data_IF_227963790978
#
_entry.id   IF_227963790978
#
_cell.length_a   1.000
_cell.length_b   1.000
_cell.length_c   1.000
_cell.angle_alpha   90.00
_cell.angle_beta   90.00
_cell.angle_gamma   90.00
#
_symmetry.space_group_name_H-M   'P 1'
#
loop_
_entity.id
_entity.type
_entity.pdbx_description
1 polymer ?
#
# COMPACT_ATOMS: atom_id res chain seq x y z
N UNK A 1 25.37 8.29 -10.68
CA UNK A 1 26.22 7.58 -12.06
C UNK A 1 25.33 6.53 -13.09
N UNK A 2 25.00 5.73 -12.49
CA UNK A 2 24.23 4.07 -12.63
C UNK A 2 22.62 4.37 -12.59
N UNK A 3 22.37 5.60 -11.63
CA UNK A 3 21.06 5.57 -11.39
C UNK A 3 20.44 6.43 -12.08
N UNK A 4 21.07 7.58 -12.64
CA UNK A 4 21.52 8.99 -13.67
C UNK A 4 21.01 8.03 -15.14
N UNK A 5 21.30 7.43 -15.65
CA UNK A 5 21.60 6.41 -16.78
C UNK A 5 20.32 5.88 -16.62
N UNK A 6 19.78 5.49 -16.33
CA UNK A 6 19.06 4.43 -15.86
C UNK A 6 17.32 5.87 -15.10
N UNK A 7 17.59 6.42 -15.32
CA UNK A 7 16.13 7.33 -14.96
C UNK A 7 15.15 7.29 -16.03
N UNK A 8 15.88 7.32 -17.85
CA UNK A 8 14.60 7.52 -18.69
C UNK A 8 14.17 6.37 -18.73
N UNK A 9 14.33 5.45 -17.64
CA UNK A 9 13.54 3.79 -17.76
C UNK A 9 12.07 4.52 -17.02
N UNK A 10 12.14 5.59 -15.68
CA UNK A 10 11.38 5.37 -14.84
C UNK A 10 9.68 5.47 -15.74
N UNK A 11 8.56 5.45 -14.84
CA UNK A 11 7.38 5.21 -15.29
C UNK A 11 6.58 6.26 -13.85
N UNK A 12 7.08 6.73 -12.93
CA UNK A 12 6.98 7.27 -12.07
C UNK A 12 6.15 8.75 -12.55
N UNK A 13 5.69 9.26 -11.53
CA UNK A 13 5.11 10.64 -11.79
C UNK A 13 5.34 11.03 -10.66
N UNK A 14 5.68 12.56 -10.46
CA UNK A 14 6.23 12.86 -8.95
C UNK A 14 5.72 14.20 -9.61
N UNK A 15 5.26 15.04 -8.02
CA UNK A 15 4.69 16.44 -8.18
C UNK A 15 5.19 17.18 -7.10
N UNK A 16 6.43 17.44 -7.02
CA UNK A 16 7.24 18.17 -5.83
C UNK A 16 6.67 19.01 -4.72
N UNK A 17 5.46 19.86 -5.76
CA UNK A 17 5.40 21.02 -5.33
C UNK A 17 3.77 21.22 -5.04
N UNK A 18 3.05 20.40 -5.12
CA UNK A 18 1.65 20.17 -4.78
C UNK A 18 1.46 20.92 -3.27
N UNK A 19 0.38 21.46 -3.16
CA UNK A 19 -0.02 22.49 -2.31
C UNK A 19 -0.07 21.48 -0.81
N UNK A 20 -1.37 20.43 -1.17
CA UNK A 20 -1.51 19.17 -0.31
C UNK A 20 -0.14 18.58 0.39
N UNK A 21 1.14 18.65 0.24
CA UNK A 21 2.46 18.26 0.44
C UNK A 21 3.25 19.18 1.43
N UNK A 22 2.48 20.74 1.22
CA UNK A 22 3.11 21.19 2.24
C UNK A 22 2.23 21.54 3.17
N UNK A 23 3.02 21.83 4.49
CA UNK A 23 2.83 21.88 6.08
C UNK A 23 1.58 22.95 6.15
N UNK A 24 0.23 22.19 6.88
CA UNK A 24 -0.70 23.76 6.88
C UNK A 24 -2.27 22.95 5.83
N UNK A 25 -1.56 22.36 4.93
CA UNK A 25 -2.48 22.12 3.67
C UNK A 25 -2.55 20.21 3.34
N UNK A 26 -1.98 19.47 4.26
CA UNK A 26 -1.80 18.17 4.11
C UNK A 26 -3.20 17.60 4.84
N UNK A 27 -3.80 16.05 4.63
CA UNK A 27 -4.65 15.51 4.59
C UNK A 27 -4.56 15.59 6.40
N UNK A 28 -3.57 15.76 6.35
CA UNK A 28 -3.49 15.22 7.87
C UNK A 28 -4.15 16.59 8.82
N UNK A 29 -3.68 17.99 8.24
CA UNK A 29 -3.35 19.03 9.27
C UNK A 29 -5.30 19.42 8.99
N UNK A 30 -5.79 18.63 8.47
CA UNK A 30 -7.10 19.40 8.14
C UNK A 30 -8.12 18.20 8.75
N UNK A 31 -7.41 17.09 8.85
CA UNK A 31 -8.65 16.13 8.67
C UNK A 31 -7.72 14.73 10.14
N UNK A 32 -7.35 15.14 11.01
CA UNK A 32 -6.90 14.60 11.97
C UNK A 32 -7.63 13.67 12.47
N UNK A 33 -8.54 14.16 12.78
CA UNK A 33 -9.58 13.48 13.53
C UNK A 33 -10.36 12.33 13.28
N UNK A 34 -10.29 12.73 11.46
CA UNK A 34 -10.98 11.61 11.07
C UNK A 34 -9.95 10.54 10.21
N UNK A 35 -8.52 9.84 10.64
CA UNK A 35 -7.55 9.11 10.37
C UNK A 35 -7.13 8.85 11.31
N UNK A 36 -7.10 7.13 11.49
CA UNK A 36 -6.79 6.23 13.03
C UNK A 36 -5.70 5.20 12.29
N UNK A 37 -4.58 5.22 13.10
CA UNK A 37 -3.87 3.74 12.60
C UNK A 37 -3.85 3.30 14.31
N UNK A 38 -3.98 1.82 13.78
CA UNK A 38 -3.91 1.14 14.97
C UNK A 38 -2.91 -0.17 14.80
N UNK A 39 -1.98 0.42 15.38
CA UNK A 39 -0.34 0.37 15.37
C UNK A 39 0.03 -1.01 16.72
N UNK A 40 -1.08 -1.66 17.34
CA UNK A 40 -0.42 -2.69 18.51
C UNK A 40 0.31 -3.35 18.21
N UNK A 41 1.31 -4.08 19.46
CA UNK A 41 2.47 -4.44 19.14
C UNK A 41 2.30 -6.16 18.23
N UNK A 42 3.12 -5.98 17.33
CA UNK A 42 3.18 -7.05 16.39
C UNK A 42 3.79 -8.31 16.89
N UNK A 43 4.30 -8.65 18.06
CA UNK A 43 4.47 -9.46 18.51
C UNK A 43 3.51 -10.31 19.66
N UNK A 44 2.40 -9.73 19.74
CA UNK A 44 1.03 -9.84 20.50
C UNK A 44 0.02 -11.14 19.79
N UNK A 45 -0.46 -11.87 20.25
CA UNK A 45 -1.39 -12.73 19.39
C UNK A 45 -2.72 -11.59 19.13
N UNK A 46 -2.78 -11.14 18.02
CA UNK A 46 -3.47 -10.29 17.70
C UNK A 46 -5.00 -10.52 16.91
N UNK A 47 -5.13 -12.10 16.76
CA UNK A 47 -6.05 -12.75 16.07
C UNK A 47 -7.56 -12.41 16.97
N UNK A 48 -7.37 -12.51 18.60
CA UNK A 48 -8.90 -12.73 19.50
C UNK A 48 -9.59 -11.14 19.00
N UNK A 49 -8.25 -10.09 19.11
CA UNK A 49 -9.09 -8.45 19.09
C UNK A 49 -9.70 -8.88 17.30
N UNK A 50 -9.24 -8.98 16.38
CA UNK A 50 -9.41 -8.66 15.09
C UNK A 50 -10.41 -9.41 15.03
N UNK A 51 -10.75 -10.60 15.35
CA UNK A 51 -12.23 -11.09 15.04
C UNK A 51 -13.40 -10.77 16.23
N UNK A 52 -12.78 -10.05 16.80
CA UNK A 52 -13.90 -9.24 17.59
C UNK A 52 -14.36 -7.87 17.18
N UNK A 53 -13.06 -7.27 16.84
CA UNK A 53 -13.29 -5.80 15.75
C UNK A 53 -14.10 -6.40 14.70
N UNK A 54 -13.69 -6.71 13.87
CA UNK A 54 -14.89 -7.13 12.99
C UNK A 54 -15.74 -8.16 12.98
N UNK A 55 -15.96 -8.82 13.90
CA UNK A 55 -17.73 -9.02 14.47
C UNK A 55 -18.26 -7.92 14.89
N UNK A 56 -17.79 -7.04 15.13
CA UNK A 56 -18.91 -5.94 16.08
C UNK A 56 -19.15 -5.16 14.27
N UNK A 57 -18.03 -4.98 13.55
CA UNK A 57 -17.98 -3.89 12.29
C UNK A 57 -18.62 -4.49 11.49
N UNK A 58 -18.52 -5.67 11.33
CA UNK A 58 -19.45 -6.59 10.25
C UNK A 58 -21.20 -6.49 10.54
N UNK A 59 -21.88 -6.09 11.96
CA UNK A 59 -22.92 -5.85 12.04
C UNK A 59 -23.03 -4.02 11.95
N UNK A 60 -22.06 -3.23 11.50
CA UNK A 60 -22.07 -1.75 11.13
C UNK A 60 -22.56 -2.14 9.37
N UNK A 61 -23.75 -1.53 9.14
CA UNK A 61 -24.29 -1.08 8.08
C UNK A 61 -23.08 0.05 6.97
N UNK A 62 -22.64 1.00 7.61
CA UNK A 62 -21.98 2.05 7.33
C UNK A 62 -20.56 1.63 7.42
N UNK A 63 -20.39 0.70 7.30
CA UNK A 63 -18.72 0.51 7.63
C UNK A 63 -18.21 -0.28 6.51
N UNK A 64 -17.38 -0.09 5.72
CA UNK A 64 -16.38 -1.23 4.45
C UNK A 64 -15.31 -1.25 4.99
N UNK A 65 -15.89 -2.77 5.27
CA UNK A 65 -14.02 -3.46 5.70
C UNK A 65 -13.36 -3.46 3.97
N UNK A 66 -11.65 -3.47 4.08
CA UNK A 66 -10.86 -3.41 2.72
C UNK A 66 -9.69 -3.88 3.33
N UNK A 67 -9.33 -5.46 2.75
CA UNK A 67 -7.89 -5.85 2.83
C UNK A 67 -6.87 -5.94 1.63
N UNK A 68 -5.94 -4.90 1.89
CA UNK A 68 -4.79 -4.58 1.18
C UNK A 68 -3.98 -5.21 1.21
N UNK A 69 -2.87 -6.22 0.22
CA UNK A 69 -1.69 -6.79 -0.03
C UNK A 69 -0.97 -6.31 -1.12
N UNK A 70 -0.05 -6.46 -0.94
CA UNK A 70 0.98 -6.93 -2.04
C UNK A 70 2.08 -7.67 -2.35
N UNK A 71 2.35 -7.67 -3.25
CA UNK A 71 3.47 -9.24 -3.36
C UNK A 71 4.51 -9.18 -4.68
N UNK A 72 5.44 -9.10 -4.22
CA UNK A 72 6.64 -9.11 -4.96
C UNK A 72 7.63 -10.62 -5.05
N UNK A 73 7.44 -11.18 -6.48
CA UNK A 73 8.12 -12.23 -6.29
C UNK A 73 9.54 -12.35 -6.49
N UNK A 74 9.77 -13.64 -5.87
CA UNK A 74 11.38 -13.73 -5.52
C UNK A 74 12.35 -13.88 -7.02
N UNK A 75 11.53 -14.22 -7.87
CA UNK A 75 12.11 -14.23 -9.37
C UNK A 75 12.07 -12.99 -10.02
N UNK A 76 12.95 -12.51 -10.57
CA UNK A 76 12.79 -11.40 -11.50
C UNK A 76 12.18 -11.20 -12.69
N UNK A 77 11.80 -12.37 -13.01
CA UNK A 77 11.18 -13.01 -14.21
C UNK A 77 9.15 -12.44 -14.34
N UNK A 78 8.95 -11.91 -12.75
CA UNK A 78 7.39 -12.06 -12.77
C UNK A 78 7.29 -10.56 -12.52
N UNK A 79 5.98 -9.85 -12.85
CA UNK A 79 5.84 -8.49 -11.85
C UNK A 79 5.22 -8.72 -10.49
N UNK A 80 5.99 -7.70 -10.10
CA UNK A 80 5.27 -7.26 -8.38
C UNK A 80 3.02 -6.98 -8.99
N UNK A 81 2.50 -7.52 -7.43
CA UNK A 81 1.50 -6.91 -7.67
C UNK A 81 0.70 -6.66 -6.58
N UNK A 82 -0.27 -5.96 -6.93
CA UNK A 82 -0.87 -5.77 -5.47
C UNK A 82 -2.52 -5.66 -5.70
N UNK A 83 -3.20 -6.49 -4.77
CA UNK A 83 -4.71 -7.01 -4.43
C UNK A 83 -5.16 -5.99 -3.26
N UNK A 84 -6.71 -5.57 -3.56
CA UNK A 84 -7.32 -5.34 -2.82
C UNK A 84 -8.61 -5.50 -2.61
N UNK A 85 -9.46 -5.93 -1.17
CA UNK A 85 -10.75 -6.80 -1.36
C UNK A 85 -11.43 -5.78 -0.42
N UNK A 86 -12.65 -5.71 -1.17
CA UNK A 86 -13.73 -4.65 -0.08
C UNK A 86 -14.80 -5.43 -0.30
N UNK A 87 -15.18 -5.34 2.10
CA UNK A 87 -16.48 -6.12 1.83
C UNK A 87 -17.19 -5.08 2.66
N UNK A 88 -19.04 -5.62 2.71
CA UNK A 88 -19.69 -4.90 3.58
C UNK A 88 -20.41 -6.30 4.14
N UNK A 89 -20.41 -6.30 5.35
CA UNK A 89 -21.06 -6.65 6.31
C UNK A 89 -20.36 -8.24 5.99
N UNK A 90 -21.03 -8.79 5.67
CA UNK A 90 -20.50 -10.83 5.47
C UNK A 90 -20.11 -10.96 3.76
N UNK A 91 -20.54 -9.81 2.92
CA UNK A 91 -20.44 -9.76 1.55
C UNK A 91 -19.32 -9.12 0.90
N UNK A 92 -18.70 -10.00 0.62
CA UNK A 92 -17.74 -9.31 -0.86
C UNK A 92 -18.09 -8.97 -2.04
N UNK A 93 -17.94 -7.40 -1.37
CA UNK A 93 -18.33 -6.44 -3.19
C UNK A 93 -17.95 -6.42 -4.44
N UNK A 94 -15.91 -6.24 -3.65
CA UNK A 94 -15.18 -5.76 -5.24
C UNK A 94 -14.05 -6.71 -4.90
N UNK A 95 -13.65 -7.21 -6.02
CA UNK A 95 -12.20 -7.41 -5.22
C UNK A 95 -11.09 -7.02 -7.24
N UNK A 96 -10.02 -6.41 -6.62
CA UNK A 96 -9.42 -6.03 -7.24
C UNK A 96 -7.78 -5.97 -7.68
N UNK A 97 -6.97 -6.49 -8.68
CA UNK A 97 -5.66 -6.56 -8.54
C UNK A 97 -4.89 -6.14 -9.61
N UNK A 98 -4.06 -5.51 -9.50
CA UNK A 98 -3.31 -4.75 -10.70
C UNK A 98 -1.66 -5.22 -10.18
N UNK A 99 -1.15 -5.35 -11.58
CA UNK A 99 -0.11 -6.28 -11.91
C UNK A 99 1.07 -4.66 -12.36
N UNK A 100 1.78 -4.31 -10.79
CA UNK A 100 3.08 -3.55 -11.39
C UNK A 100 3.99 -3.68 -11.77
N UNK A 101 4.65 -3.19 -12.31
CA UNK A 101 6.27 -4.02 -13.76
C UNK A 101 7.32 -4.61 -12.32
N UNK A 102 8.23 -3.98 -12.19
CA UNK A 102 9.54 -3.93 -11.30
C UNK A 102 8.92 -2.75 -9.92
N UNK A 103 8.82 -2.92 -9.25
CA UNK A 103 8.71 -2.34 -7.89
C UNK A 103 8.58 -3.01 -6.92
N UNK A 104 8.98 -2.00 -5.69
CA UNK A 104 9.50 -2.38 -4.62
C UNK A 104 8.35 -3.11 -3.65
N UNK A 105 8.62 -3.61 -2.73
CA UNK A 105 7.30 -3.97 -1.83
C UNK A 105 6.93 -2.94 -1.25
N UNK A 106 7.25 -1.85 -0.73
CA UNK A 106 6.53 -0.79 0.00
C UNK A 106 5.37 0.03 -1.14
N UNK A 107 6.16 0.30 -2.40
CA UNK A 107 5.19 0.85 -3.42
C UNK A 107 4.30 0.03 -3.79
N UNK A 108 4.29 -1.69 -3.58
CA UNK A 108 3.38 -1.99 -4.12
C UNK A 108 2.24 -2.16 -3.19
N UNK A 109 2.64 -2.44 -1.45
CA UNK A 109 1.79 -2.07 -0.79
C UNK A 109 1.25 -0.79 -0.90
N UNK A 110 1.49 0.21 -0.79
CA UNK A 110 1.12 1.34 -0.98
C UNK A 110 0.02 1.53 -1.76
N UNK A 111 0.33 0.93 -3.21
CA UNK A 111 -1.09 0.70 -4.49
C UNK A 111 -1.64 0.07 -4.19
N UNK A 112 -1.62 -1.51 -3.20
CA UNK A 112 -2.42 -2.00 -2.82
C UNK A 112 -3.70 -1.37 -1.55
N UNK A 113 -3.17 -0.25 -1.09
CA UNK A 113 -4.12 0.75 0.00
C UNK A 113 -5.04 1.48 -0.65
N UNK A 114 -4.08 2.40 -2.13
CA UNK A 114 -4.44 3.11 -2.70
C UNK A 114 -5.89 2.46 -3.40
N UNK A 115 -5.87 1.47 -4.02
CA UNK A 115 -6.69 0.97 -4.51
C UNK A 115 -7.73 0.34 -3.38
N UNK A 116 -7.59 0.23 -2.01
CA UNK A 116 -8.47 -0.53 -1.18
C UNK A 116 -9.71 1.04 -1.09
N UNK A 117 -8.65 1.79 -0.93
CA UNK A 117 -9.05 3.52 -0.20
C UNK A 117 -10.39 3.74 -1.57
N UNK A 118 -9.78 4.16 -2.86
CA UNK A 118 -10.53 3.81 -4.47
C UNK A 118 -11.33 3.60 -4.51
N UNK A 119 -11.66 1.85 -4.19
CA UNK A 119 -12.95 1.06 -3.86
C UNK A 119 -13.39 1.71 -2.84
N UNK A 120 -13.56 1.66 -1.79
CA UNK A 120 -13.97 2.03 -0.40
C UNK A 120 -15.06 3.03 -0.39
N UNK A 121 -14.33 4.73 -0.49
CA UNK A 121 -15.00 5.47 -0.43
C UNK A 121 -16.02 5.68 -1.83
N UNK A 122 -15.54 5.29 -2.91
CA UNK A 122 -17.05 4.97 -3.84
C UNK A 122 -18.25 4.01 -3.56
N UNK A 123 -18.15 3.37 -2.01
CA UNK A 123 -19.13 2.51 -2.19
C UNK A 123 -20.23 3.63 -1.23
N UNK A 124 -21.60 3.43 -1.62
CA UNK A 124 -22.71 4.12 -0.90
C UNK A 124 -23.13 4.04 0.25
N UNK A 125 -23.05 4.79 1.24
CA UNK A 125 -23.41 4.99 2.64
C UNK A 125 -22.26 4.50 3.83
N UNK A 126 -21.11 4.65 3.15
CA UNK A 126 -20.09 4.72 4.08
C UNK A 126 -19.47 5.91 4.36
N UNK A 127 -19.45 5.48 5.99
CA UNK A 127 -19.07 6.44 7.27
C UNK A 127 -17.83 6.18 7.53
N UNK A 128 -17.31 4.86 7.78
CA UNK A 128 -16.50 3.80 7.97
C UNK A 128 -15.47 3.10 6.81
N UNK A 129 -14.17 3.53 7.01
CA UNK A 129 -13.15 2.53 6.26
C UNK A 129 -12.42 2.06 6.94
N UNK A 130 -12.71 0.44 6.60
CA UNK A 130 -11.46 0.35 7.80
C UNK A 130 -10.30 -0.40 6.96
N UNK A 131 -9.20 0.06 6.83
CA UNK A 131 -8.15 -0.81 6.22
C UNK A 131 -7.31 -2.12 6.64
N UNK A 132 -7.14 -3.50 6.10
CA UNK A 132 -6.34 -4.13 6.84
C UNK A 132 -4.84 -4.30 6.35
N UNK A 133 -4.11 -4.02 6.49
CA UNK A 133 -2.74 -4.56 5.94
C UNK A 133 -1.42 -4.71 6.62
N UNK A 134 -0.40 -5.50 6.21
CA UNK A 134 0.89 -5.89 6.97
C UNK A 134 2.07 -4.73 6.89
N UNK A 135 1.88 -3.75 5.93
CA UNK A 135 2.53 -2.45 6.00
C UNK A 135 1.83 -0.98 6.35
N UNK A 136 2.45 -1.13 7.81
CA UNK A 136 2.15 0.32 8.54
C UNK A 136 2.80 1.31 7.81
N UNK A 137 3.90 1.22 7.33
CA UNK A 137 5.31 2.30 6.79
C UNK A 137 4.41 2.54 5.26
N UNK A 138 3.94 1.66 5.21
CA UNK A 138 2.59 2.28 3.51
C UNK A 138 1.72 2.67 3.74
N UNK A 139 1.21 2.28 4.82
CA UNK A 139 -0.38 2.96 5.44
C UNK A 139 -0.10 4.55 5.85
N UNK A 140 0.98 4.49 7.06
CA UNK A 140 1.64 6.32 6.80
C UNK A 140 1.86 6.87 5.43
N UNK A 141 2.79 6.40 4.66
CA UNK A 141 3.30 6.93 3.16
C UNK A 141 1.70 7.32 2.35
N UNK A 142 0.59 6.30 2.73
CA UNK A 142 -0.71 7.05 1.76
C UNK A 142 -1.46 7.82 1.89
N UNK A 143 -1.43 8.21 3.44
CA UNK A 143 -1.43 9.50 3.70
C UNK A 143 -1.18 11.01 3.81
N UNK A 144 0.74 10.86 3.49
CA UNK A 144 1.66 11.40 3.41
C UNK A 144 1.83 11.69 1.99
N UNK A 145 1.05 12.95 1.29
CA UNK A 145 1.60 13.01 -0.15
C UNK A 145 2.87 13.56 -0.17
N UNK A 146 4.37 14.00 0.66
CA UNK A 146 5.67 14.07 0.68
C UNK A 146 6.03 13.59 -0.93
N UNK A 147 7.15 14.01 -1.33
CA UNK A 147 7.90 13.56 -2.47
C UNK A 147 8.96 11.86 -1.44
N UNK A 148 8.27 11.05 -2.03
CA UNK A 148 8.18 9.73 -2.21
C UNK A 148 8.09 8.94 -2.94
N UNK A 149 8.97 7.45 -3.78
CA UNK A 149 8.37 6.58 -4.23
C UNK A 149 6.97 6.33 -4.14
N UNK A 150 6.16 6.02 -4.96
CA UNK A 150 4.63 6.01 -5.43
C UNK A 150 4.44 7.31 -4.91
N UNK A 151 5.05 8.55 -4.89
CA UNK A 151 3.78 9.56 -4.93
C UNK A 151 2.33 9.61 -5.45
N UNK A 152 2.22 9.67 -6.83
CA UNK A 152 1.11 9.65 -7.20
C UNK A 152 0.06 9.19 -6.30
N UNK A 153 0.13 8.19 -6.25
CA UNK A 153 -0.78 6.61 -5.13
C UNK A 153 -1.30 7.46 -3.97
N UNK A 154 -0.77 8.26 -3.47
CA UNK A 154 -0.53 9.28 -1.59
C UNK A 154 -1.04 10.19 -2.51
N UNK A 155 -0.75 10.55 -3.28
CA UNK A 155 -1.57 12.42 -3.65
C UNK A 155 -2.82 11.44 -3.99
N UNK A 156 -3.36 10.47 -4.83
CA UNK A 156 -4.45 10.13 -4.91
C UNK A 156 -5.44 9.70 -4.07
N UNK A 157 -4.52 9.01 -3.34
CA UNK A 157 -5.58 8.46 -1.56
C UNK A 157 -6.18 9.99 -0.77
N UNK A 158 -4.73 10.89 -1.01
CA UNK A 158 -5.39 12.44 0.02
C UNK A 158 -6.46 13.09 -0.86
N UNK A 159 -6.50 12.97 -2.51
CA UNK A 159 -7.49 14.01 -2.89
C UNK A 159 -9.02 12.91 -2.79
N UNK A 160 -9.01 11.24 -2.77
CA UNK A 160 -10.33 11.13 -2.71
C UNK A 160 -10.98 10.96 -1.15
N UNK A 161 -9.45 10.96 0.23
CA UNK A 161 -10.56 10.76 1.12
C UNK A 161 -10.72 11.96 1.50
N UNK A 162 -10.06 13.16 1.36
CA UNK A 162 -10.19 15.07 1.24
C UNK A 162 -11.91 15.04 0.74
N UNK A 163 -11.89 14.71 -0.53
CA UNK A 163 -13.69 14.89 -0.95
C UNK A 163 -13.99 13.93 -0.32
N UNK A 164 -14.11 12.73 0.15
CA UNK A 164 -15.01 12.32 1.04
C UNK A 164 -15.37 12.14 2.77
N UNK A 165 -14.37 12.77 3.19
CA UNK A 165 -14.58 13.60 4.52
C UNK A 165 -15.24 14.92 4.05
N UNK A 166 -14.93 15.54 3.18
CA UNK A 166 -15.92 17.08 3.33
C UNK A 166 -17.17 16.56 2.82
N UNK A 167 -18.09 15.28 2.96
CA UNK A 167 -19.15 14.75 2.56
C UNK A 167 -20.02 14.57 3.64
N UNK A 168 -19.07 14.16 4.57
CA UNK A 168 -20.21 14.25 5.96
C UNK A 168 -18.91 13.95 7.04
N UNK A 169 -19.08 14.94 8.38
CA UNK A 169 -18.03 14.85 9.36
C UNK A 169 -17.95 13.76 10.05
N UNK A 170 -19.05 12.96 10.09
CA UNK A 170 -18.93 11.07 10.30
C UNK A 170 -18.10 10.63 9.81
N UNK A 171 -17.54 10.68 8.48
CA UNK A 171 -16.46 9.79 7.39
C UNK A 171 -15.16 9.43 8.03
N UNK A 172 -14.91 8.39 8.49
CA UNK A 172 -13.49 8.05 9.21
C UNK A 172 -12.83 7.02 8.80
N UNK A 173 -11.90 6.94 7.79
CA UNK A 173 -10.64 5.59 8.11
C UNK A 173 -9.88 5.54 9.37
N UNK A 174 -9.72 4.07 9.48
CA UNK A 174 -8.94 3.04 10.50
C UNK A 174 -7.82 2.15 9.33
N UNK A 175 -6.65 2.66 9.63
CA UNK A 175 -5.63 1.88 9.01
C UNK A 175 -5.30 0.63 9.87
N UNK A 176 -5.28 -0.56 10.08
CA UNK A 176 -4.88 -1.71 10.74
C UNK A 176 -4.05 -2.73 10.54
N UNK A 177 -2.73 -2.51 11.52
CA UNK A 177 -1.99 -3.31 11.34
C UNK A 177 -2.54 -4.91 11.11
N UNK A 178 -1.97 -5.77 10.80
CA UNK A 178 -2.13 -7.15 11.07
C UNK A 178 -0.29 -8.17 10.63
N UNK A 179 0.04 -8.32 11.62
CA UNK A 179 1.38 -9.49 11.07
C UNK A 179 1.05 -10.15 9.84
N UNK A 180 1.96 -10.24 8.94
CA UNK A 180 1.73 -10.74 7.65
C UNK A 180 2.08 -12.58 7.97
N UNK A 181 2.35 -13.09 8.90
CA UNK A 181 3.09 -14.31 9.89
C UNK A 181 1.30 -14.69 9.90
N UNK A 182 0.46 -13.92 10.39
CA UNK A 182 -1.17 -14.30 10.87
C UNK A 182 -1.74 -15.22 9.60
N UNK A 183 -1.46 -14.53 8.54
CA UNK A 183 -2.35 -14.67 7.13
C UNK A 183 -3.99 -14.98 7.81
N UNK A 184 -4.41 -13.72 8.28
CA UNK A 184 -5.49 -13.66 8.63
C UNK A 184 -7.15 -13.34 7.87
N UNK A 185 -7.66 -14.24 8.41
CA UNK A 185 -9.21 -13.97 7.66
C UNK A 185 -9.12 -13.40 6.31
N UNK A 186 -9.77 -11.62 5.99
CA UNK A 186 -9.99 -11.43 5.26
C UNK A 186 -8.42 -11.14 4.13
N UNK A 187 -7.74 -10.44 5.21
CA UNK A 187 -6.17 -10.26 4.72
C UNK A 187 -5.57 -11.73 4.08
N UNK A 188 -5.89 -12.71 4.44
CA UNK A 188 -5.08 -13.74 4.28
C UNK A 188 -5.84 -14.04 2.78
N UNK A 189 -6.93 -14.52 2.88
CA UNK A 189 -7.55 -13.73 1.33
C UNK A 189 -6.69 -13.13 0.10
N UNK A 190 -6.75 -11.72 0.41
CA UNK A 190 -6.04 -10.92 -0.68
C UNK A 190 -4.88 -11.44 -0.84
N UNK A 191 -3.65 -11.66 0.39
CA UNK A 191 -2.34 -12.27 -0.29
C UNK A 191 -2.44 -13.75 -0.59
N UNK A 192 -3.48 -14.47 -0.64
CA UNK A 192 -3.77 -15.73 -1.19
C UNK A 192 -4.41 -15.33 -3.15
N UNK A 193 -5.23 -14.61 -2.93
CA UNK A 193 -5.69 -14.00 -4.44
C UNK A 193 -4.38 -13.55 -5.18
N UNK A 194 -3.54 -12.58 -4.78
CA UNK A 194 -2.11 -11.89 -5.19
C UNK A 194 -1.01 -13.22 -5.73
N UNK A 195 -0.37 -14.21 -4.78
CA UNK A 195 0.35 -15.21 -4.68
C UNK A 195 -0.13 -16.07 -5.53
N UNK A 196 -1.27 -16.51 -6.12
CA UNK A 196 -1.52 -17.02 -7.30
C UNK A 196 -1.47 -16.95 -8.78
N UNK A 197 -1.50 -15.27 -8.77
CA UNK A 197 -1.27 -14.64 -9.78
C UNK A 197 0.50 -14.49 -10.23
N UNK A 198 0.56 -15.25 -11.26
CA UNK A 198 1.92 -14.81 -11.55
C UNK A 198 2.02 -14.24 -12.99
N UNK A 199 2.54 -12.93 -13.53
CA UNK A 199 2.22 -12.24 -14.73
C UNK A 199 3.85 -12.42 -15.11
N UNK A 200 4.27 -12.67 -16.07
CA UNK A 200 5.80 -12.49 -16.59
C UNK A 200 6.21 -11.31 -16.96
N UNK A 201 7.30 -10.56 -16.67
CA UNK A 201 7.77 -8.87 -17.33
C UNK A 201 7.45 -8.98 -18.47
N UNK A 202 7.04 -7.72 -19.13
CA UNK A 202 7.24 -7.49 -20.43
C UNK A 202 5.47 -7.65 -21.02
N UNK A 203 4.75 -8.69 -20.46
CA UNK A 203 3.75 -8.94 -21.09
C UNK A 203 2.42 -7.44 -20.78
N UNK A 204 2.47 -6.76 -19.29
CA UNK A 204 1.76 -5.77 -19.43
C UNK A 204 2.71 -4.55 -19.56
N UNK A 205 2.46 -3.22 -19.31
CA UNK A 205 3.27 -2.22 -18.95
C UNK A 205 3.72 -2.28 -17.77
N UNK A 206 5.18 -1.68 -17.86
CA UNK A 206 6.29 -2.31 -16.34
C UNK A 206 6.57 -1.08 -15.97
N UNK A 207 5.46 -0.53 -15.00
CA UNK A 207 5.94 0.52 -14.08
C UNK A 207 7.49 0.18 -13.08
N UNK A 208 8.07 0.93 -12.70
CA UNK A 208 9.29 1.34 -12.87
C UNK A 208 9.64 2.39 -11.39
N UNK A 209 9.76 1.76 -10.77
CA UNK A 209 9.50 2.88 -9.26
C UNK A 209 11.47 3.37 -9.21
N UNK A 210 11.14 4.95 -8.62
CA UNK A 210 12.45 5.20 -8.60
C UNK A 210 13.29 4.66 -6.92
N UNK A 211 12.39 3.95 -6.27
CA UNK A 211 12.99 3.25 -5.16
C UNK A 211 13.71 1.79 -5.76
N UNK A 212 13.05 1.05 -6.76
CA UNK A 212 13.62 -0.01 -7.43
C UNK A 212 15.07 0.65 -8.14
N UNK A 213 14.67 1.36 -8.59
CA UNK A 213 16.37 1.68 -9.16
C UNK A 213 17.36 2.22 -8.69
N UNK A 214 17.57 2.57 -7.16
CA UNK A 214 17.88 3.23 -6.44
C UNK A 214 18.43 1.64 -5.56
N UNK A 215 17.46 1.08 -5.17
CA UNK A 215 17.59 -0.79 -4.93
C UNK A 215 18.54 -1.08 -5.52
N UNK A 216 18.23 -1.34 -6.69
CA UNK A 216 19.35 -1.58 -7.90
C UNK A 216 20.97 -1.27 -7.66
N UNK A 217 21.14 -0.23 -8.13
CA UNK A 217 22.64 0.09 -8.18
C UNK A 217 23.21 0.10 -6.53
N UNK A 218 21.97 0.47 -5.46
CA UNK A 218 23.13 -0.19 -4.29
C UNK A 218 23.47 -1.59 -4.14
N UNK A 219 22.77 -2.67 -5.27
CA UNK A 219 23.31 -3.87 -4.86
C UNK A 219 24.44 -3.99 -6.14
N UNK A 220 23.97 -3.19 -7.18
CA UNK A 220 25.64 -3.31 -8.01
C UNK A 220 26.62 -3.31 -7.38
N UNK A 221 26.75 -1.80 -6.61
CA UNK A 221 27.52 -1.18 -5.81
C UNK A 221 28.23 -2.09 -4.58
N UNK A 222 27.41 -3.27 -3.77
CA UNK A 222 27.43 -4.03 -2.85
C UNK A 222 28.19 -5.59 -3.71
N UNK A 223 28.10 -5.55 -4.84
CA UNK A 223 28.25 -6.75 -5.52
C UNK A 223 29.39 -6.64 -6.11
N UNK A 224 30.12 -5.50 -6.59
CA UNK A 224 31.26 -4.59 -7.05
C UNK A 224 31.97 -4.84 -5.93
N UNK A 225 31.62 -4.39 -4.76
CA UNK A 225 32.58 -4.35 -3.12
C UNK A 225 33.13 -5.51 -2.82
N UNK A 226 31.96 -6.17 -2.72
CA UNK A 226 32.17 -8.06 -2.44
C UNK A 226 33.03 -8.80 -3.29
N UNK A 227 33.17 -8.69 -4.60
CA UNK A 227 33.95 -9.20 -5.66
C UNK A 227 35.48 -8.77 -5.70
N UNK A 228 35.42 -7.25 -5.39
CA UNK A 228 36.53 -6.33 -5.18
C UNK A 228 37.15 -6.67 -4.35
N UNK A 229 36.67 -6.97 -2.85
CA UNK A 229 37.37 -7.20 -1.46
C UNK A 229 37.17 -8.47 -1.21
N UNK A 230 36.50 -10.04 -2.02
CA UNK A 230 36.69 -11.29 -1.42
C UNK A 230 37.99 -11.53 -1.65
N UNK A 231 38.96 -11.10 -2.80
CA UNK A 231 40.55 -12.05 -2.94
C UNK A 231 41.58 -11.05 -1.38
N UNK A 232 41.08 -10.84 -0.51
CA UNK A 232 42.00 -10.53 0.34
C UNK A 232 42.89 -11.98 0.93
N UNK A 233 43.41 -12.58 0.36
CA UNK A 233 43.91 -13.67 0.85
C UNK A 233 45.19 -12.77 1.81
N UNK A 234 45.27 -12.57 2.96
CA UNK A 234 46.38 -12.63 4.11
C UNK A 234 46.65 -13.50 4.85
#
# INVERSE_FOLDING_TARGET
>A
MEVDERVHTLTESFKPFVPKAFPGDRLLDHFADHLHFDERDPTQDRRPYLNELVAKVRANPLTVLAAANGSVPRSNQYQAASAAIIYKGHCELKRTCYVSGRVTAPDVELNAIACAVHLAVKQANCQHIMVFTDSMGSAHRAVDPSVHSGQAFSLSVCCALQEWFETDDLCRITLIYIPSALRWDIHGEAHKYITELKVRVGHCKTDNSIDMLCSQAAHSVLDLWSSTFQDLTY
#
